data_IF_124658236622
#
_entry.id   IF_124658236622
#
_cell.length_a   1.000
_cell.length_b   1.000
_cell.length_c   1.000
_cell.angle_alpha   90.00
_cell.angle_beta   90.00
_cell.angle_gamma   90.00
#
_symmetry.space_group_name_H-M   'P 1'
#
loop_
_entity.id
_entity.type
_entity.pdbx_description
1 polymer ?
#
# COMPACT_ATOMS: atom_id res chain seq x y z
N UNK A 1 20.18 -19.07 -13.75
CA UNK A 1 20.42 -17.05 -13.86
C UNK A 1 19.71 -16.59 -12.92
N UNK A 2 20.29 -15.11 -12.55
CA UNK A 2 19.70 -14.92 -11.13
C UNK A 2 19.49 -13.28 -11.46
N UNK A 3 17.91 -12.77 -10.98
CA UNK A 3 17.61 -11.75 -10.83
C UNK A 3 17.60 -10.81 -9.47
N UNK A 4 17.86 -9.62 -9.58
CA UNK A 4 17.33 -8.87 -7.94
C UNK A 4 16.35 -7.97 -8.73
N UNK A 5 15.30 -7.46 -8.29
CA UNK A 5 13.86 -6.45 -8.50
C UNK A 5 13.70 -5.80 -7.00
N UNK A 6 13.47 -4.00 -6.93
CA UNK A 6 13.31 -3.86 -5.81
C UNK A 6 12.17 -2.84 -6.21
N UNK A 7 10.77 -2.90 -6.02
CA UNK A 7 9.96 -2.42 -5.56
C UNK A 7 9.70 -1.17 -3.62
N UNK A 8 9.37 0.01 -4.25
CA UNK A 8 9.23 1.06 -2.70
C UNK A 8 7.59 0.95 -2.89
N UNK A 9 7.44 0.68 -1.15
CA UNK A 9 6.02 1.17 -0.88
C UNK A 9 5.48 2.24 -1.08
N UNK A 10 4.40 2.27 -0.55
CA UNK A 10 3.34 3.96 -0.44
C UNK A 10 2.64 3.96 0.61
N UNK A 11 1.93 5.64 0.51
CA UNK A 11 0.91 5.74 1.00
C UNK A 11 -0.08 6.32 0.23
N UNK A 12 -1.62 6.17 0.18
CA UNK A 12 -2.57 7.09 -0.02
C UNK A 12 -2.85 8.16 1.04
N UNK A 13 -2.93 9.46 0.66
CA UNK A 13 -2.87 10.84 1.48
C UNK A 13 -4.36 11.20 0.82
N UNK A 14 -4.46 10.74 0.29
CA UNK A 14 -6.13 10.86 -0.13
C UNK A 14 -6.79 9.96 -1.13
N UNK A 15 -8.28 9.87 -1.39
CA UNK A 15 -8.96 9.52 -2.17
C UNK A 15 -9.59 7.57 -1.37
N UNK A 16 -9.06 7.16 -0.10
CA UNK A 16 -9.35 6.16 0.36
C UNK A 16 -10.96 6.11 -0.05
N UNK A 17 -11.10 4.64 0.30
CA UNK A 17 -12.19 3.92 0.11
C UNK A 17 -13.01 4.59 -1.53
N UNK A 18 -13.11 5.53 -1.67
CA UNK A 18 -13.95 6.20 -3.29
C UNK A 18 -13.12 6.22 -4.13
N UNK A 19 -11.34 5.49 -3.78
CA UNK A 19 -11.00 5.52 -5.17
C UNK A 19 -11.15 3.89 -6.20
N UNK A 20 -12.05 3.36 -5.20
CA UNK A 20 -12.53 2.10 -5.52
C UNK A 20 -13.90 2.39 -6.52
N UNK A 21 -14.50 3.49 -6.41
CA UNK A 21 -15.58 4.47 -7.18
C UNK A 21 -15.35 5.06 -8.01
N UNK A 22 -13.88 5.12 -8.39
CA UNK A 22 -13.18 6.31 -9.47
C UNK A 22 -13.03 7.27 -8.98
N UNK A 23 -13.02 8.15 -7.62
CA UNK A 23 -12.59 9.18 -6.95
C UNK A 23 -11.30 9.24 -7.59
N UNK A 24 -10.55 10.50 -7.45
CA UNK A 24 -8.88 10.60 -7.32
C UNK A 24 -8.26 9.94 -5.78
N UNK A 25 -7.48 9.70 -6.14
CA UNK A 25 -6.25 9.72 -5.22
C UNK A 25 -5.18 9.90 -5.27
N UNK A 26 -4.69 10.61 -4.29
CA UNK A 26 -2.75 11.27 -4.12
C UNK A 26 -2.38 9.87 -3.53
N UNK A 27 -1.54 9.39 -3.99
CA UNK A 27 -0.59 8.21 -3.64
C UNK A 27 1.02 8.32 -3.85
N UNK A 28 1.97 8.80 -3.11
CA UNK A 28 3.11 8.92 -2.96
C UNK A 28 3.99 7.87 -2.19
N UNK A 29 5.05 7.71 -3.30
CA UNK A 29 6.21 6.50 -2.79
C UNK A 29 6.85 6.86 -1.63
N UNK A 30 6.99 5.59 -0.64
CA UNK A 30 7.75 5.71 0.84
C UNK A 30 8.92 5.54 0.15
N UNK A 31 10.25 5.67 1.59
CA UNK A 31 11.36 5.05 1.33
C UNK A 31 11.38 3.62 1.75
N UNK A 32 10.44 3.34 2.15
CA UNK A 32 10.17 1.71 2.67
C UNK A 32 10.26 0.85 1.30
N UNK A 33 11.19 -0.55 1.15
CA UNK A 33 11.26 -1.46 0.01
C UNK A 33 11.26 -2.16 -0.11
N UNK A 34 10.57 -3.46 -0.65
CA UNK A 34 10.82 -4.44 -0.83
C UNK A 34 11.53 -5.14 -2.10
N UNK A 35 12.44 -6.18 -1.59
CA UNK A 35 13.26 -6.77 -2.65
C UNK A 35 12.68 -8.36 -3.17
N UNK A 36 13.31 -8.51 -4.54
CA UNK A 36 13.12 -9.89 -4.89
C UNK A 36 14.05 -10.58 -5.56
N UNK A 37 14.53 -11.58 -5.13
CA UNK A 37 15.86 -12.06 -5.83
C UNK A 37 15.55 -13.58 -6.16
N UNK A 38 15.78 -13.80 -7.48
CA UNK A 38 15.02 -14.98 -8.05
C UNK A 38 16.44 -16.04 -8.50
N UNK A 39 16.59 -17.05 -7.99
CA UNK A 39 17.43 -18.03 -8.38
C UNK A 39 17.48 -19.02 -9.33
N UNK A 40 17.17 -19.21 -10.65
CA UNK A 40 16.53 -20.49 -11.46
C UNK A 40 18.01 -21.30 -11.28
N UNK A 41 18.07 -22.73 -11.08
CA UNK A 41 18.53 -23.70 -10.75
C UNK A 41 18.29 -24.79 -10.92
N UNK A 42 19.10 -26.22 -10.39
CA UNK A 42 18.71 -27.51 -11.18
C UNK A 42 18.33 -28.42 -9.84
N UNK A 43 18.02 -28.21 -8.69
CA UNK A 43 17.87 -28.74 -7.48
C UNK A 43 17.19 -29.83 -7.44
N UNK A 44 15.65 -29.23 -8.65
CA UNK A 44 14.67 -30.24 -8.44
C UNK A 44 13.54 -29.16 -7.55
N UNK A 45 13.75 -28.70 -6.66
CA UNK A 45 12.83 -27.66 -5.83
C UNK A 45 11.99 -26.14 -5.89
N UNK A 46 11.16 -26.12 -5.64
CA UNK A 46 10.56 -24.27 -5.58
C UNK A 46 11.23 -24.53 -3.59
N UNK A 47 11.55 -23.20 -3.31
CA UNK A 47 12.77 -23.01 -2.69
C UNK A 47 11.95 -21.45 -2.43
N UNK A 48 11.13 -20.66 -1.40
CA UNK A 48 10.71 -19.80 -1.11
C UNK A 48 11.46 -19.02 0.07
N UNK A 49 11.93 -18.35 0.60
CA UNK A 49 12.18 -17.72 1.60
C UNK A 49 11.77 -15.86 1.65
N UNK A 50 11.27 -15.48 2.81
CA UNK A 50 10.87 -14.22 3.47
C UNK A 50 11.44 -13.68 4.30
N UNK A 51 12.29 -12.41 4.15
CA UNK A 51 13.20 -12.13 5.43
C UNK A 51 12.21 -10.69 6.01
N UNK A 52 12.27 -10.58 7.39
CA UNK A 52 11.82 -9.38 7.46
C UNK A 52 13.62 -8.25 8.03
N UNK A 53 12.85 -7.02 7.94
CA UNK A 53 13.51 -5.79 8.42
C UNK A 53 15.26 -5.69 9.21
N UNK A 54 15.10 -7.07 10.43
CA UNK A 54 16.21 -7.59 10.72
C UNK A 54 16.75 -9.13 10.73
N UNK A 55 16.31 -8.93 9.37
CA UNK A 55 16.72 -9.94 8.11
C UNK A 55 16.89 -11.73 8.63
N UNK A 56 15.59 -11.68 9.65
CA UNK A 56 15.00 -13.16 10.24
C UNK A 56 13.99 -13.49 9.37
N UNK A 57 13.82 -14.68 8.93
CA UNK A 57 13.14 -15.43 7.82
C UNK A 57 11.38 -15.24 9.28
N UNK A 58 10.72 -14.60 8.38
CA UNK A 58 9.20 -14.74 9.05
C UNK A 58 8.25 -15.57 7.89
N UNK A 59 8.89 -15.61 6.78
CA UNK A 59 7.63 -17.10 6.02
C UNK A 59 9.06 -17.85 5.12
N UNK A 60 8.69 -18.94 5.40
CA UNK A 60 9.54 -20.33 4.22
C UNK A 60 8.91 -21.45 3.49
N UNK A 61 8.40 -21.75 2.58
CA UNK A 61 8.28 -22.93 1.64
C UNK A 61 9.43 -23.59 1.12
N UNK A 62 9.00 -25.16 0.87
CA UNK A 62 10.20 -25.63 -0.16
C UNK A 62 9.59 -26.99 -0.11
N UNK A 63 9.19 -27.27 -1.56
CA UNK A 63 8.99 -28.47 -2.90
C UNK A 63 9.10 -28.96 -3.53
N UNK A 64 8.91 -29.89 -4.05
CA UNK A 64 9.46 -30.68 -5.19
C UNK A 64 8.73 -29.22 -6.86
N UNK A 65 9.70 -29.56 -7.27
CA UNK A 65 8.72 -27.37 -8.51
C UNK A 65 7.70 -28.69 -9.23
N UNK A 66 7.76 -29.56 -9.34
CA UNK A 66 6.15 -30.70 -10.05
C UNK A 66 5.13 -30.26 -9.05
N UNK A 67 5.36 -29.55 -7.97
CA UNK A 67 4.03 -29.85 -7.31
C UNK A 67 3.50 -28.08 -6.86
N UNK A 68 4.09 -27.63 -7.65
CA UNK A 68 3.52 -25.61 -7.33
C UNK A 68 2.43 -25.39 -7.66
N UNK A 69 1.13 -26.02 -8.17
CA UNK A 69 0.11 -26.33 -8.16
C UNK A 69 -0.84 -26.69 -6.95
N UNK A 70 0.19 -27.29 -6.07
CA UNK A 70 -0.73 -27.89 -4.42
C UNK A 70 -0.50 -26.52 -3.97
N UNK A 71 -1.65 -26.15 -3.90
CA UNK A 71 -1.93 -24.77 -2.39
C UNK A 71 -1.59 -25.11 -1.24
N UNK A 72 -1.26 -26.39 -0.79
CA UNK A 72 -0.88 -26.96 0.52
C UNK A 72 0.33 -27.21 0.70
N UNK A 73 0.69 -26.73 -0.22
CA UNK A 73 2.66 -26.56 -0.34
C UNK A 73 3.30 -25.13 0.27
N UNK A 74 2.32 -24.49 0.09
CA UNK A 74 2.87 -22.99 0.61
C UNK A 74 2.50 -22.63 1.85
N UNK A 75 2.51 -23.28 2.76
CA UNK A 75 1.84 -23.14 4.11
C UNK A 75 0.89 -22.14 4.22
N UNK A 76 -0.27 -23.09 3.50
CA UNK A 76 -1.73 -22.10 3.40
C UNK A 76 -1.63 -20.40 2.99
N UNK A 77 -0.42 -19.88 2.78
CA UNK A 77 0.16 -18.62 2.13
C UNK A 77 -0.81 -18.98 1.15
N UNK A 78 -2.00 -18.59 0.45
CA UNK A 78 -2.91 -18.39 -0.62
C UNK A 78 -3.01 -17.59 -1.57
N UNK A 79 -2.31 -16.18 -0.87
CA UNK A 79 -2.05 -15.20 -1.94
C UNK A 79 -1.15 -15.39 -2.83
N UNK A 80 0.45 -16.43 -1.80
CA UNK A 80 1.79 -16.49 -2.80
C UNK A 80 1.33 -17.56 -3.70
N UNK A 81 0.42 -18.81 -3.26
CA UNK A 81 -0.09 -19.47 -4.14
C UNK A 81 -0.35 -18.67 -5.60
N UNK A 82 -1.69 -18.14 -5.27
CA UNK A 82 -2.69 -17.80 -6.34
C UNK A 82 -1.70 -16.61 -6.96
N UNK A 83 -1.00 -15.77 -6.67
CA UNK A 83 0.50 -15.30 -7.59
C UNK A 83 0.98 -15.67 -8.77
N UNK A 84 1.68 -16.78 -7.97
CA UNK A 84 2.55 -17.66 -8.69
C UNK A 84 1.62 -18.55 -9.42
N UNK A 85 1.09 -19.22 -9.19
CA UNK A 85 -0.20 -20.28 -10.01
C UNK A 85 -0.90 -18.89 -11.58
N UNK A 86 -1.06 -17.79 -11.47
CA UNK A 86 -1.71 -16.68 -12.39
C UNK A 86 -0.22 -16.24 -13.20
N UNK A 87 1.20 -16.26 -12.55
CA UNK A 87 1.89 -16.13 -13.16
C UNK A 87 2.24 -17.35 -14.20
N UNK A 88 2.69 -18.35 -13.78
CA UNK A 88 2.36 -19.35 -14.51
C UNK A 88 1.14 -19.78 -16.05
N UNK A 89 -0.14 -19.15 -15.54
CA UNK A 89 -1.18 -19.09 -16.40
C UNK A 89 -0.50 -18.04 -17.68
N UNK A 90 -0.05 -16.89 -17.40
CA UNK A 90 0.06 -15.66 -18.05
C UNK A 90 1.80 -15.84 -19.04
N UNK A 91 2.13 -16.40 -17.97
CA UNK A 91 3.60 -16.64 -19.41
C UNK A 91 3.93 -18.17 -18.76
N UNK A 92 3.36 -19.60 -19.60
CA UNK A 92 3.35 -20.86 -19.41
C UNK A 92 4.67 -21.00 -19.21
N UNK A 93 5.56 -21.98 -18.36
CA UNK A 93 6.74 -22.53 -18.39
C UNK A 93 8.00 -21.54 -17.51
N UNK A 94 7.36 -20.04 -16.98
CA UNK A 94 8.12 -19.42 -16.04
C UNK A 94 8.19 -20.47 -14.78
N UNK A 95 7.68 -21.00 -14.48
CA UNK A 95 7.43 -21.94 -13.41
C UNK A 95 7.63 -23.67 -13.75
N UNK A 96 6.89 -23.91 -14.52
CA UNK A 96 6.74 -25.57 -14.76
C UNK A 96 7.61 -25.74 -15.95
N UNK A 97 8.90 -25.26 -16.52
CA UNK A 97 9.43 -25.01 -16.94
C UNK A 97 10.83 -25.69 -16.51
N UNK A 98 10.99 -24.77 -15.23
CA UNK A 98 12.73 -24.83 -14.34
C UNK A 98 12.95 -25.97 -13.76
N UNK A 99 14.15 -26.31 -13.93
CA UNK A 99 14.28 -27.50 -13.32
C UNK A 99 14.46 -27.23 -11.52
N UNK A 100 14.52 -26.13 -11.19
CA UNK A 100 14.08 -25.78 -10.06
C UNK A 100 14.30 -24.78 -9.64
N UNK A 101 13.80 -23.92 -8.79
CA UNK A 101 14.02 -22.04 -8.32
C UNK A 101 13.94 -21.60 -7.34
N UNK A 102 14.53 -20.69 -6.56
CA UNK A 102 14.89 -20.12 -5.30
C UNK A 102 14.53 -18.74 -5.33
N UNK A 103 13.36 -18.28 -4.36
CA UNK A 103 13.38 -17.26 -4.24
C UNK A 103 13.25 -16.52 -2.99
N UNK A 104 14.00 -15.59 -2.78
CA UNK A 104 14.19 -14.24 -1.58
C UNK A 104 13.47 -13.25 -1.74
N UNK A 105 12.72 -12.69 -0.41
CA UNK A 105 12.34 -11.38 -0.53
C UNK A 105 12.98 -11.16 0.32
N UNK A 106 13.07 -9.23 0.78
CA UNK A 106 13.92 -9.19 1.95
C UNK A 106 12.91 -7.45 1.94
N UNK A 107 12.31 -6.89 3.14
CA UNK A 107 12.04 -5.77 3.24
C UNK A 107 12.51 -5.02 3.99
N UNK A 108 12.74 -3.52 4.38
CA UNK A 108 13.63 -2.75 5.26
C UNK A 108 12.20 -2.25 6.05
N UNK A 109 11.74 -2.69 6.06
CA UNK A 109 10.43 -1.92 7.00
C UNK A 109 9.68 -3.34 7.88
N UNK A 110 8.80 -3.03 8.66
CA UNK A 110 8.17 -3.99 9.38
C UNK A 110 6.94 -4.47 8.66
N UNK A 111 6.43 -6.06 8.26
CA UNK A 111 5.56 -6.08 7.32
C UNK A 111 4.12 -5.92 7.71
N UNK A 112 3.82 -4.94 9.15
CA UNK A 112 2.11 -4.78 9.63
C UNK A 112 2.38 -3.44 9.28
N UNK A 113 3.23 -2.79 8.55
CA UNK A 113 2.87 -1.27 8.35
C UNK A 113 2.33 -0.72 7.24
N UNK A 114 1.37 -1.67 7.02
CA UNK A 114 0.24 -1.64 5.65
C UNK A 114 1.24 -0.48 4.07
N UNK A 115 2.24 -0.82 3.88
CA UNK A 115 2.84 0.17 2.78
C UNK A 115 2.75 -0.84 1.39
N UNK A 116 1.85 -1.82 1.59
CA UNK A 116 1.67 -1.97 -0.11
C UNK A 116 2.70 -3.06 -0.02
N UNK A 117 2.86 -4.06 1.14
CA UNK A 117 3.90 -5.07 0.92
C UNK A 117 3.41 -5.99 -0.47
N UNK A 118 2.03 -6.23 -0.37
CA UNK A 118 1.12 -7.00 -0.87
C UNK A 118 1.40 -7.01 -2.80
N UNK A 119 1.72 -5.30 -2.82
CA UNK A 119 1.04 -4.97 -4.33
C UNK A 119 2.72 -4.86 -4.89
N UNK A 120 3.76 -4.40 -3.68
CA UNK A 120 5.32 -4.71 -4.40
C UNK A 120 5.73 -6.15 -4.69
N UNK A 121 4.98 -7.05 -4.22
CA UNK A 121 5.17 -8.57 -3.98
C UNK A 121 5.37 -8.60 -5.46
N UNK A 122 3.63 -8.79 -5.77
CA UNK A 122 2.67 -8.44 -6.95
C UNK A 122 3.75 -7.90 -8.27
N UNK A 123 4.14 -6.73 -7.96
CA UNK A 123 4.86 -5.60 -8.97
C UNK A 123 6.06 -6.30 -9.21
N UNK A 124 6.90 -6.73 -8.60
CA UNK A 124 8.20 -7.59 -8.46
C UNK A 124 8.42 -9.13 -9.50
N UNK A 125 7.29 -9.48 -8.41
CA UNK A 125 7.19 -10.83 -9.56
C UNK A 125 6.82 -10.96 -10.73
N UNK A 126 5.96 -10.07 -10.84
CA UNK A 126 5.25 -9.89 -12.58
C UNK A 126 6.28 -8.93 -13.45
N UNK A 127 7.43 -8.42 -13.11
CA UNK A 127 8.37 -7.90 -13.41
C UNK A 127 9.66 -9.17 -13.68
N UNK A 128 9.77 -10.08 -12.86
CA UNK A 128 10.30 -11.46 -13.04
C UNK A 128 9.97 -12.29 -14.05
N UNK A 129 8.62 -12.21 -13.94
CA UNK A 129 8.22 -13.08 -14.81
C UNK A 129 7.62 -12.66 -16.35
N UNK A 130 7.85 -11.55 -16.79
CA UNK A 130 7.54 -10.73 -17.82
C UNK A 130 5.95 -10.76 -18.07
N UNK A 131 5.42 -10.33 -17.30
CA UNK A 131 4.04 -10.11 -17.29
C UNK A 131 3.15 -8.99 -16.91
N UNK A 132 2.65 -8.58 -17.31
CA UNK A 132 1.95 -6.92 -17.09
C UNK A 132 1.22 -7.32 -15.52
N UNK A 133 1.43 -6.34 -14.83
CA UNK A 133 1.26 -6.12 -13.12
C UNK A 133 0.09 -6.29 -12.77
N UNK A 134 -0.77 -5.40 -13.37
CA UNK A 134 -2.16 -5.32 -13.28
C UNK A 134 -3.25 -6.72 -13.50
N UNK A 135 -2.74 -7.35 -14.58
CA UNK A 135 -3.12 -8.41 -15.22
C UNK A 135 -3.20 -9.69 -13.97
N UNK A 136 -1.96 -9.66 -13.00
CA UNK A 136 -1.54 -10.82 -12.16
C UNK A 136 -2.36 -9.94 -10.62
N UNK A 137 -2.69 -8.70 -10.72
CA UNK A 137 -3.09 -8.11 -9.59
C UNK A 137 -5.01 -8.46 -9.69
N UNK A 138 -5.67 -8.18 -10.26
CA UNK A 138 -7.11 -7.86 -10.73
C UNK A 138 -7.39 -9.73 -10.65
N UNK A 139 -6.59 -10.69 -10.75
CA UNK A 139 -7.28 -11.99 -10.20
C UNK A 139 -6.66 -12.37 -9.12
N UNK A 140 -6.15 -11.73 -8.06
CA UNK A 140 -5.81 -12.25 -6.74
C UNK A 140 -6.57 -11.27 -5.81
N UNK A 141 -6.44 -9.71 -5.99
CA UNK A 141 -7.42 -8.79 -4.78
C UNK A 141 -8.59 -8.17 -5.56
N UNK A 142 -9.02 -7.34 -5.13
CA UNK A 142 -10.46 -6.46 -5.30
C UNK A 142 -10.08 -5.36 -5.27
N UNK A 143 -8.88 -4.80 -4.75
CA UNK A 143 -8.60 -3.44 -4.64
C UNK A 143 -8.12 -2.34 -5.40
N UNK A 144 -8.15 -1.40 -5.49
CA UNK A 144 -8.27 -0.55 -6.46
C UNK A 144 -6.92 -0.54 -7.49
N UNK A 145 -5.97 -1.22 -7.15
CA UNK A 145 -4.60 -0.90 -8.01
C UNK A 145 -3.24 0.29 -7.84
N UNK A 146 -4.04 1.56 -7.12
CA UNK A 146 -3.53 2.55 -7.06
C UNK A 146 -1.48 1.82 -6.62
N UNK A 147 -1.60 1.65 -5.24
CA UNK A 147 -1.00 0.90 -4.95
C UNK A 147 0.50 -0.20 -5.96
N UNK A 148 -0.29 -0.94 -6.65
CA UNK A 148 0.69 -1.12 -8.01
C UNK A 148 1.17 -0.55 -8.56
N UNK A 149 0.09 0.51 -9.08
CA UNK A 149 0.91 1.87 -9.63
C UNK A 149 1.48 2.68 -9.71
N UNK A 150 1.73 2.83 -7.90
CA UNK A 150 2.74 3.67 -7.50
C UNK A 150 4.31 3.40 -7.73
N UNK A 151 4.21 1.40 -7.15
CA UNK A 151 5.10 0.96 -7.86
C UNK A 151 5.91 1.33 -9.39
N UNK A 152 5.41 1.73 -10.25
CA UNK A 152 5.89 2.23 -11.18
C UNK A 152 6.52 3.65 -11.59
N UNK A 153 6.12 4.17 -10.42
CA UNK A 153 6.77 5.55 -10.64
C UNK A 153 7.24 6.14 -9.18
N UNK A 154 8.78 6.95 -9.51
CA UNK A 154 9.65 7.05 -8.23
C UNK A 154 9.24 8.72 -7.83
N UNK A 155 7.88 9.17 -8.23
CA UNK A 155 6.94 10.40 -7.99
C UNK A 155 5.51 10.30 -7.52
N UNK A 156 4.94 11.11 -6.80
CA UNK A 156 3.83 11.29 -6.32
C UNK A 156 2.75 10.91 -7.55
N UNK A 157 1.72 10.60 -7.86
CA UNK A 157 0.52 10.25 -8.69
C UNK A 157 -0.74 10.72 -8.02
N UNK A 158 -1.34 11.08 -9.26
CA UNK A 158 -2.45 10.96 -9.15
C UNK A 158 -3.31 9.95 -9.62
N UNK A 159 -4.09 8.91 -8.96
CA UNK A 159 -4.84 7.57 -9.55
C UNK A 159 -6.71 7.84 -9.31
N UNK A 160 -6.79 7.35 -10.90
CA UNK A 160 -8.03 7.29 -10.85
C UNK A 160 -8.41 6.15 -11.52
N UNK A 161 -9.84 5.38 -11.00
CA UNK A 161 -10.09 4.05 -11.79
C UNK A 161 -11.27 4.72 -12.50
N UNK A 162 -11.47 4.18 -13.75
CA UNK A 162 -11.97 4.87 -14.87
C UNK A 162 -13.26 3.92 -14.88
N UNK A 163 -12.51 2.40 -15.13
CA UNK A 163 -13.40 1.65 -15.34
C UNK A 163 -12.50 0.35 -14.73
N UNK A 164 -13.65 -0.58 -14.25
CA UNK A 164 -12.79 -1.66 -13.28
C UNK A 164 -11.60 -2.33 -14.62
N UNK A 165 -10.36 -2.76 -14.09
CA UNK A 165 -8.72 -2.84 -14.45
C UNK A 165 -8.63 -1.51 -15.50
N UNK A 166 -8.97 -0.07 -15.68
CA UNK A 166 -8.38 0.79 -16.61
C UNK A 166 -8.25 1.71 -15.79
N UNK A 167 -6.73 2.20 -15.18
CA UNK A 167 -6.90 3.21 -14.35
C UNK A 167 -5.96 4.59 -15.13
N UNK A 168 -6.48 5.45 -14.92
CA UNK A 168 -5.68 6.86 -15.47
C UNK A 168 -5.03 7.26 -14.31
N UNK A 169 -3.10 7.87 -14.45
CA UNK A 169 -2.23 7.64 -14.01
C UNK A 169 -1.69 8.83 -13.97
N UNK A 170 -1.50 9.96 -13.43
CA UNK A 170 -0.84 11.40 -13.36
C UNK A 170 0.14 11.46 -12.69
N UNK A 171 1.30 11.86 -13.07
CA UNK A 171 3.14 11.85 -12.11
C UNK A 171 2.43 13.35 -11.91
N UNK A 172 2.63 13.56 -10.44
CA UNK A 172 2.26 15.18 -9.73
C UNK A 172 3.65 15.44 -8.74
N UNK A 173 3.44 16.53 -8.16
CA UNK A 173 4.50 17.06 -7.24
C UNK A 173 3.79 17.48 -6.01
N UNK A 174 4.01 16.80 -4.88
CA UNK A 174 3.38 16.89 -4.05
C UNK A 174 4.48 17.07 -2.68
N UNK A 175 5.35 18.25 -2.51
CA UNK A 175 6.44 18.68 -1.69
C UNK A 175 6.33 19.93 -0.67
N UNK A 176 4.51 20.40 -0.16
CA UNK A 176 4.22 21.85 0.23
C UNK A 176 5.29 22.44 1.27
N UNK A 177 4.67 23.27 1.60
CA UNK A 177 6.00 23.99 2.27
C UNK A 177 6.13 24.07 3.99
N UNK A 178 4.86 23.34 4.28
CA UNK A 178 4.52 23.31 5.55
C UNK A 178 4.78 21.42 5.88
N UNK A 179 5.39 20.90 4.57
CA UNK A 179 6.11 19.76 4.78
C UNK A 179 6.11 19.16 6.42
N UNK A 180 7.39 20.11 6.85
CA UNK A 180 8.09 19.57 8.35
C UNK A 180 6.69 19.39 9.29
N UNK A 181 5.68 19.88 9.04
CA UNK A 181 4.82 20.04 9.60
C UNK A 181 3.66 18.76 9.48
N UNK A 182 4.27 17.71 9.03
CA UNK A 182 3.52 16.31 8.43
C UNK A 182 4.53 14.93 8.77
N UNK A 183 3.45 14.47 9.98
CA UNK A 183 4.03 13.24 10.51
C UNK A 183 2.92 12.10 10.31
N UNK A 184 3.93 10.88 9.89
CA UNK A 184 3.11 9.61 9.99
C UNK A 184 3.19 8.92 11.03
N UNK A 185 1.77 8.57 11.46
CA UNK A 185 2.05 7.70 13.12
C UNK A 185 1.44 6.07 12.63
N UNK A 186 2.11 5.34 13.13
CA UNK A 186 1.50 3.95 13.27
C UNK A 186 0.99 3.49 14.69
N UNK A 187 -0.29 3.18 14.20
CA UNK A 187 -1.42 3.17 15.34
C UNK A 187 -0.78 1.45 16.02
N UNK A 188 -0.08 0.56 15.22
CA UNK A 188 -0.01 -0.77 16.09
C UNK A 188 -1.16 -1.04 15.95
N UNK A 189 -1.69 -0.97 15.34
CA UNK A 189 -3.30 -1.96 14.77
C UNK A 189 -3.20 -2.24 13.25
N UNK A 190 -2.91 -3.17 12.52
CA UNK A 190 -2.91 -3.68 11.38
C UNK A 190 -4.66 -3.95 10.82
N UNK A 191 -4.78 -3.30 10.11
CA UNK A 191 -6.35 -3.50 9.38
C UNK A 191 -5.75 -4.63 8.28
N UNK A 192 -7.34 -5.42 8.16
CA UNK A 192 -7.38 -6.67 6.77
C UNK A 192 -8.24 -5.21 5.65
N UNK A 193 -7.69 -4.90 4.62
CA UNK A 193 -7.83 -4.36 3.39
C UNK A 193 -9.22 -5.34 2.78
N UNK A 194 -8.88 -6.40 3.07
CA UNK A 194 -10.16 -7.11 2.16
C UNK A 194 -11.03 -7.04 2.99
N UNK A 195 -11.33 -7.11 4.15
CA UNK A 195 -12.39 -6.98 4.94
C UNK A 195 -12.93 -5.57 4.84
N UNK A 196 -12.34 -4.70 4.92
CA UNK A 196 -12.68 -3.43 4.71
C UNK A 196 -13.46 -2.88 3.30
N UNK A 197 -12.69 -3.73 2.31
CA UNK A 197 -13.21 -3.84 0.92
C UNK A 197 -14.63 -4.13 0.75
N UNK A 198 -14.77 -5.75 1.50
CA UNK A 198 -16.26 -5.80 1.56
C UNK A 198 -17.21 -5.35 2.40
N UNK A 199 -16.52 -4.74 3.28
CA UNK A 199 -17.55 -3.71 3.90
C UNK A 199 -17.73 -2.52 3.42
N UNK A 200 -16.81 -2.05 2.45
CA UNK A 200 -17.65 -0.77 1.69
C UNK A 200 -18.31 -1.50 0.46
N UNK A 201 -18.06 -2.05 0.12
CA UNK A 201 -18.52 -2.66 -1.36
C UNK A 201 -20.06 -2.48 -1.33
N UNK A 202 -20.93 -3.38 0.14
CA UNK A 202 -22.23 -3.01 0.47
C UNK A 202 -22.94 -1.42 0.54
N UNK A 203 -21.92 -0.64 0.57
CA UNK A 203 -22.60 0.78 0.71
C UNK A 203 -22.73 1.69 -0.55
N UNK A 204 -24.12 2.31 -1.16
CA UNK A 204 -24.08 2.87 -2.05
C UNK A 204 -23.05 4.39 -1.87
N UNK A 205 -23.02 5.14 -2.86
CA UNK A 205 -22.09 6.34 -2.89
C UNK A 205 -22.65 6.75 -3.93
N UNK A 206 -22.72 8.47 -3.35
CA UNK A 206 -23.25 9.40 -4.13
C UNK A 206 -21.93 9.44 -5.26
N UNK A 207 -22.44 10.35 -6.42
CA UNK A 207 -21.72 10.99 -7.63
C UNK A 207 -20.76 12.03 -7.21
N UNK A 208 -21.45 12.60 -5.98
CA UNK A 208 -21.40 14.10 -5.72
C UNK A 208 -20.15 13.92 -4.66
N UNK A 209 -20.34 13.05 -3.43
CA UNK A 209 -19.38 12.26 -2.66
C UNK A 209 -17.65 12.37 -3.37
N UNK A 210 -18.21 11.16 -4.90
CA UNK A 210 -17.17 10.46 -5.44
C UNK A 210 -16.49 12.21 -6.20
N UNK A 211 -16.66 13.07 -6.38
CA UNK A 211 -16.89 14.45 -6.83
C UNK A 211 -15.70 15.33 -5.71
N UNK A 212 -16.42 15.43 -4.71
CA UNK A 212 -15.94 16.28 -3.73
C UNK A 212 -15.01 15.65 -3.17
N UNK A 213 -14.47 14.16 -2.64
CA UNK A 213 -13.10 13.83 -2.54
C UNK A 213 -11.84 14.18 -3.67
N UNK A 214 -12.57 13.49 -4.71
CA UNK A 214 -11.80 14.31 -6.26
C UNK A 214 -11.31 15.80 -6.13
N UNK A 215 -12.18 16.39 -5.75
CA UNK A 215 -12.08 17.84 -6.00
C UNK A 215 -10.65 18.23 -4.64
N UNK A 216 -10.93 17.91 -3.24
CA UNK A 216 -10.16 17.45 -2.64
C UNK A 216 -8.79 17.35 -2.24
N UNK A 217 -8.63 16.17 -3.02
CA UNK A 217 -7.40 15.63 -3.86
C UNK A 217 -6.73 16.51 -4.49
N UNK A 218 -6.75 17.29 -5.70
CA UNK A 218 -6.62 18.37 -6.37
C UNK A 218 -6.06 19.75 -5.70
N UNK A 219 -6.92 19.77 -4.48
CA UNK A 219 -6.66 20.89 -3.86
C UNK A 219 -5.78 20.74 -2.95
N UNK A 220 -5.28 19.57 -2.39
CA UNK A 220 -4.43 18.97 -1.56
C UNK A 220 -3.23 19.55 -1.99
N UNK A 221 -3.17 19.19 -3.14
CA UNK A 221 -1.84 19.03 -4.52
C UNK A 221 -1.51 20.39 -4.41
N UNK A 222 -2.28 21.54 -4.26
CA UNK A 222 -1.70 22.46 -4.70
C UNK A 222 -2.12 23.47 -3.38
N UNK A 223 -2.09 23.46 -2.77
CA UNK A 223 -2.16 23.97 -1.43
C UNK A 223 -0.81 24.13 -1.07
N UNK A 224 -0.37 25.68 -0.18
CA UNK A 224 0.76 26.44 0.32
C UNK A 224 0.16 26.72 1.74
N UNK A 225 -0.89 26.80 1.97
CA UNK A 225 -0.83 27.00 3.55
C UNK A 225 -1.58 25.84 4.51
N UNK A 226 -0.70 25.69 5.65
CA UNK A 226 -1.04 24.52 5.95
C UNK A 226 -2.53 24.54 6.75
N UNK A 227 -2.82 26.11 7.13
CA UNK A 227 -4.54 26.25 7.91
C UNK A 227 -5.52 25.23 6.91
N UNK A 228 -5.02 25.92 5.47
CA UNK A 228 -5.84 25.33 4.40
C UNK A 228 -5.94 23.73 4.04
N UNK A 229 -4.58 23.31 4.22
CA UNK A 229 -4.08 21.83 4.18
C UNK A 229 -4.99 20.99 5.59
N UNK A 230 -4.85 21.62 6.67
CA UNK A 230 -5.84 20.95 7.69
C UNK A 230 -7.13 21.03 7.60
N UNK A 231 -7.66 21.90 7.06
CA UNK A 231 -9.14 21.95 6.87
C UNK A 231 -9.40 21.31 5.83
N UNK A 232 -9.18 20.83 4.97
CA UNK A 232 -8.61 19.75 3.43
C UNK A 232 -8.58 18.34 3.99
N UNK A 233 -7.68 18.24 5.01
CA UNK A 233 -7.83 16.76 5.36
C UNK A 233 -8.97 16.54 6.48
N UNK A 234 -9.49 17.67 7.41
CA UNK A 234 -10.31 17.71 8.38
C UNK A 234 -12.12 17.46 7.28
N UNK A 235 -12.11 17.63 6.23
CA UNK A 235 -13.33 17.62 5.14
C UNK A 235 -13.09 16.15 4.81
N UNK A 236 -12.14 16.12 4.24
CA UNK A 236 -11.67 14.47 4.09
C UNK A 236 -11.90 13.39 4.52
N UNK A 237 -11.32 13.77 5.75
CA UNK A 237 -12.06 12.42 6.75
C UNK A 237 -12.95 12.47 7.21
N UNK A 238 -13.92 13.94 7.17
CA UNK A 238 -15.51 13.61 8.03
C UNK A 238 -15.84 13.23 6.98
N UNK A 239 -16.09 13.57 5.55
CA UNK A 239 -16.95 12.38 4.08
C UNK A 239 -16.32 11.49 4.45
N UNK A 240 -15.24 11.06 4.74
CA UNK A 240 -15.24 9.14 4.81
C UNK A 240 -15.99 8.73 5.96
N UNK A 241 -16.15 9.22 7.39
CA UNK A 241 -16.43 9.14 8.45
C UNK A 241 -17.84 9.00 8.05
N UNK A 242 -18.38 9.46 7.53
CA UNK A 242 -20.35 9.81 7.31
C UNK A 242 -20.66 8.42 6.34
N UNK A 243 -19.31 8.03 4.96
CA UNK A 243 -19.81 7.55 4.08
C UNK A 243 -19.59 5.79 5.02
N UNK A 244 -18.57 6.10 5.75
CA UNK A 244 -18.12 4.43 6.86
C UNK A 244 -19.19 4.14 7.55
N UNK A 245 -19.93 5.15 8.20
CA UNK A 245 -21.10 5.48 9.57
C UNK A 245 -19.55 4.72 10.73
N UNK A 246 -18.82 5.61 10.81
CA UNK A 246 -17.83 5.45 11.57
C UNK A 246 -17.38 6.85 12.26
N UNK A 247 -16.84 6.87 13.70
CA UNK A 247 -16.18 8.04 14.04
C UNK A 247 -14.94 8.21 13.55
N UNK A 248 -14.65 9.55 13.23
CA UNK A 248 -12.86 9.97 12.85
C UNK A 248 -12.08 9.50 13.99
N UNK A 249 -10.76 8.75 13.30
CA UNK A 249 -10.02 8.75 14.45
C UNK A 249 -9.50 9.54 15.50
N UNK A 250 -9.44 11.08 15.15
CA UNK A 250 -9.30 11.91 15.51
C UNK A 250 -9.91 12.02 16.87
N UNK A 251 -11.32 11.78 16.59
CA UNK A 251 -12.59 11.91 17.94
C UNK A 251 -12.23 10.57 18.58
N UNK A 252 -12.37 9.42 18.19
CA UNK A 252 -12.17 8.36 18.51
C UNK A 252 -11.25 8.02 19.55
N UNK A 253 -9.55 8.83 19.38
CA UNK A 253 -8.38 8.14 19.95
C UNK A 253 -7.38 9.76 20.06
N UNK A 254 -7.99 10.85 19.62
CA UNK A 254 -7.06 12.10 19.78
C UNK A 254 -7.92 13.16 20.08
N UNK A 255 -9.10 13.16 20.51
CA UNK A 255 -9.80 14.17 21.07
C UNK A 255 -9.37 16.06 21.09
N UNK A 256 -7.88 15.87 22.12
CA UNK A 256 -7.28 16.65 22.74
C UNK A 256 -6.03 17.14 21.71
N UNK A 257 -6.09 16.46 20.18
CA UNK A 257 -5.08 16.83 19.78
C UNK A 257 -5.28 18.41 18.66
N UNK A 258 -4.53 19.36 19.30
CA UNK A 258 -4.86 20.67 18.68
C UNK A 258 -4.91 20.54 17.17
N UNK A 259 -4.15 19.44 16.57
CA UNK A 259 -3.48 19.47 15.12
C UNK A 259 -4.90 18.76 14.01
N UNK A 260 -4.74 18.54 12.66
CA UNK A 260 -5.84 17.82 12.07
C UNK A 260 -5.13 16.46 11.89
N UNK A 261 -5.82 15.44 11.96
CA UNK A 261 -5.34 13.95 11.84
C UNK A 261 -6.20 13.10 10.51
N UNK A 262 -6.12 12.23 9.70
CA UNK A 262 -6.85 11.25 9.27
C UNK A 262 -5.95 10.37 8.99
N UNK A 263 -6.86 8.89 8.98
CA UNK A 263 -6.59 7.65 8.43
C UNK A 263 -5.96 7.37 7.39
N UNK A 264 -4.89 6.94 6.95
CA UNK A 264 -4.37 6.75 6.02
C UNK A 264 -4.68 4.81 5.87
N UNK A 265 -5.38 4.63 4.48
CA UNK A 265 -5.47 3.45 3.91
C UNK A 265 -6.76 2.89 4.31
N UNK A 266 -6.62 1.60 5.04
CA UNK A 266 -7.80 1.12 5.80
C UNK A 266 -8.42 1.73 7.31
N UNK A 267 -9.37 1.98 7.31
CA UNK A 267 -9.86 2.58 8.61
C UNK A 267 -9.68 2.27 9.93
N UNK A 268 -9.38 2.80 10.76
CA UNK A 268 -9.01 2.53 12.17
C UNK A 268 -7.82 1.89 12.51
N UNK A 269 -6.69 2.15 11.40
CA UNK A 269 -5.12 1.37 12.21
C UNK A 269 -4.23 1.91 11.28
N UNK A 270 -3.59 0.72 10.93
CA UNK A 270 -2.13 1.18 10.06
C UNK A 270 -1.54 2.73 10.36
N UNK A 271 -1.86 3.34 9.30
CA UNK A 271 -0.68 4.78 9.53
C UNK A 271 -2.06 5.85 9.91
N UNK A 272 -1.42 7.04 10.53
CA UNK A 272 -2.91 8.28 10.87
C UNK A 272 -1.79 9.23 9.89
N UNK A 273 -1.64 10.27 9.04
CA UNK A 273 -1.50 11.81 9.09
C UNK A 273 -1.65 12.35 9.97
N UNK A 274 -1.12 13.06 10.51
CA UNK A 274 -1.17 14.19 11.67
C UNK A 274 -0.12 15.46 10.64
N UNK A 275 -1.07 16.77 11.47
CA UNK A 275 -0.38 17.87 11.09
C UNK A 275 -0.52 18.60 12.45
N UNK A 276 0.99 19.04 12.86
CA UNK A 276 1.02 19.72 13.77
C UNK A 276 2.38 20.57 13.77
N UNK A 277 2.50 21.08 15.22
CA UNK A 277 3.66 21.53 15.49
C UNK A 277 4.61 20.69 15.93
N UNK A 278 5.90 21.07 16.86
CA UNK A 278 7.39 20.37 17.27
C UNK A 278 7.16 19.78 18.17
N UNK A 279 5.97 19.95 19.15
CA UNK A 279 5.60 19.15 20.04
C UNK A 279 4.59 17.83 19.46
N UNK A 280 4.05 17.67 18.47
CA UNK A 280 3.38 16.45 17.69
C UNK A 280 4.06 15.03 18.01
N UNK A 281 5.43 15.31 17.76
CA UNK A 281 5.88 13.51 18.07
C UNK A 281 5.98 13.43 19.76
N UNK A 282 6.13 14.18 20.64
CA UNK A 282 6.33 14.38 21.97
C UNK A 282 4.83 13.53 22.43
N UNK A 283 3.49 14.41 22.30
CA UNK A 283 1.90 14.08 22.02
C UNK A 283 1.78 12.35 21.88
N UNK A 284 2.05 11.96 20.64
CA UNK A 284 1.94 10.68 20.22
C UNK A 284 2.61 9.76 20.83
N UNK A 285 4.39 9.80 21.30
CA UNK A 285 4.66 8.97 22.23
C UNK A 285 4.24 9.22 23.61
N UNK A 286 3.74 9.73 24.15
CA UNK A 286 2.94 10.08 25.76
C UNK A 286 1.72 9.33 25.42
N UNK A 287 1.26 8.87 24.29
CA UNK A 287 -0.03 8.34 24.02
C UNK A 287 0.49 6.83 23.69
N UNK A 288 1.54 6.65 23.70
CA UNK A 288 2.16 5.53 23.79
C UNK A 288 2.63 4.63 22.27
N UNK A 289 2.52 5.92 21.46
CA UNK A 289 2.66 5.49 20.16
C UNK A 289 4.54 5.79 19.41
N UNK A 290 4.89 4.64 19.37
CA UNK A 290 6.88 4.57 19.03
C UNK A 290 6.86 4.79 17.66
N UNK A 291 6.31 4.19 16.72
CA UNK A 291 6.87 4.09 15.12
C UNK A 291 6.01 6.29 14.52
N UNK A 292 7.02 6.92 14.99
CA UNK A 292 6.32 8.01 14.42
C UNK A 292 7.73 8.22 13.20
N UNK A 293 7.26 8.95 12.16
CA UNK A 293 8.24 9.47 10.68
C UNK A 293 7.53 10.61 10.70
N UNK A 294 8.43 11.52 10.54
CA UNK A 294 8.35 13.01 9.61
C UNK A 294 8.01 12.56 8.07
N UNK A 295 7.47 13.91 7.56
CA UNK A 295 7.64 13.69 6.46
C UNK A 295 9.19 13.54 5.38
N UNK A 296 10.21 13.77 6.00
CA UNK A 296 11.43 13.07 5.08
C UNK A 296 11.84 12.03 5.72
N UNK A 297 11.57 11.38 6.79
CA UNK A 297 11.91 10.26 6.82
C UNK A 297 10.55 9.00 5.92
N UNK A 298 9.49 9.53 6.04
CA UNK A 298 8.43 8.71 5.57
C UNK A 298 8.76 8.20 3.87
N UNK A 299 9.12 9.36 3.49
CA UNK A 299 8.72 9.79 1.46
C UNK A 299 10.36 9.68 0.81
N UNK A 300 10.09 8.61 -0.54
CA UNK A 300 11.41 8.60 -1.17
C UNK A 300 11.70 10.27 -2.44
N UNK A 301 13.32 10.28 -1.90
CA UNK A 301 13.34 11.30 -3.00
C UNK A 301 12.63 12.28 -2.41
N UNK A 302 13.10 13.30 -1.66
CA UNK A 302 12.30 14.44 -1.05
C UNK A 302 13.52 15.23 -0.77
#
# INVERSE_FOLDING_TARGET
MSYSIESFGKLLISGEYLILRGAKGLSIPVNFSQTLNVDENTSGYFDWKSYDSDKKIWFSCKFKISNFYNKQNYNNNLLLYEIIKNLNELNPGIISNKKGISFKTFMNFNHNWGLGSSSTLIHNLSKWADVEPFSVYWKVTNGSGYDLASCKYDKPIIYQLIKSETPKIESVNFLPEFHKNLYFIYLDKKQSSKSEIEYFDKINISSECISEVSTITEEMIRCSNVTDFQNLLNQHEKILAKVLNKKSIKEELFNDYDGAIKSLGAWGGDFILAIGNDNTKNYFEDKGYQTIFSFKEMLKNI
#
